data_IF_213254734638
#
_entry.id   IF_213254734638
#
_cell.length_a   1.000
_cell.length_b   1.000
_cell.length_c   1.000
_cell.angle_alpha   90.00
_cell.angle_beta   90.00
_cell.angle_gamma   90.00
#
_symmetry.space_group_name_H-M   'P 1'
#
loop_
_entity.id
_entity.type
_entity.pdbx_description
1 polymer ?
#
# COMPACT_ATOMS: atom_id res chain seq x y z
N UNK A 1 -7.04 -26.46 2.87
CA UNK A 1 -5.99 -27.30 2.53
C UNK A 1 -6.03 -27.28 1.14
N UNK A 2 -6.56 -28.30 0.44
CA UNK A 2 -7.11 -27.90 -1.45
C UNK A 2 -7.00 -27.25 -2.23
N UNK A 3 -7.46 -25.84 -1.52
CA UNK A 3 -7.55 -24.70 -2.04
C UNK A 3 -6.51 -23.80 -2.68
N UNK A 4 -5.18 -24.09 -1.20
CA UNK A 4 -4.03 -23.62 -1.51
C UNK A 4 -3.14 -25.05 -2.12
N UNK A 5 -3.55 -25.89 -1.66
CA UNK A 5 -2.54 -27.46 -2.49
C UNK A 5 -2.94 -27.94 -3.41
N UNK A 6 -3.66 -27.03 -4.62
CA UNK A 6 -4.66 -27.66 -5.93
C UNK A 6 -4.29 -29.14 -6.28
N UNK A 7 -5.06 -29.76 -5.54
CA UNK A 7 -4.83 -31.02 -6.71
C UNK A 7 -4.32 -32.25 -5.08
N UNK A 8 -4.75 -31.73 -3.44
CA UNK A 8 -4.62 -31.96 -2.46
C UNK A 8 -6.01 -32.73 -2.22
N UNK A 9 -6.28 -34.04 -1.55
CA UNK A 9 -7.91 -34.68 -1.13
C UNK A 9 -8.41 -33.60 -0.20
N UNK A 10 -9.78 -33.34 -0.27
CA UNK A 10 -10.46 -32.88 1.30
C UNK A 10 -9.92 -33.35 2.56
N UNK A 11 -9.55 -32.10 2.89
CA UNK A 11 -9.02 -32.57 4.28
C UNK A 11 -10.13 -32.79 5.23
N UNK A 12 -10.13 -34.49 5.38
CA UNK A 12 -10.92 -35.44 6.40
C UNK A 12 -11.14 -35.07 8.19
N UNK A 13 -12.01 -35.50 8.55
CA UNK A 13 -12.39 -34.73 9.81
C UNK A 13 -11.63 -35.54 10.90
N UNK A 14 -10.32 -35.75 10.82
CA UNK A 14 -9.51 -36.91 11.49
C UNK A 14 -8.43 -36.07 12.03
N UNK A 15 -7.68 -36.47 13.26
CA UNK A 15 -7.01 -36.32 14.22
C UNK A 15 -6.29 -35.69 13.84
N UNK A 16 -5.61 -35.28 12.26
CA UNK A 16 -5.14 -34.15 12.04
C UNK A 16 -5.45 -32.48 11.45
N UNK A 17 -7.06 -32.71 11.69
CA UNK A 17 -7.71 -31.71 11.26
C UNK A 17 -7.92 -30.74 12.53
N UNK A 18 -7.94 -31.74 13.84
CA UNK A 18 -8.41 -30.99 15.25
C UNK A 18 -6.81 -30.51 15.70
N UNK A 19 -5.63 -31.41 15.04
CA UNK A 19 -4.54 -30.49 15.50
C UNK A 19 -4.16 -29.07 14.98
N UNK A 20 -4.31 -29.23 13.68
CA UNK A 20 -4.43 -27.83 12.83
C UNK A 20 -5.67 -26.76 13.57
N UNK A 21 -6.69 -27.26 13.86
CA UNK A 21 -7.44 -26.17 14.38
C UNK A 21 -6.74 -25.80 15.78
N UNK A 22 -6.61 -26.53 16.66
CA UNK A 22 -5.71 -26.08 17.78
C UNK A 22 -4.41 -25.18 17.91
N UNK A 23 -3.69 -25.97 16.89
CA UNK A 23 -3.19 -25.11 16.49
C UNK A 23 -3.03 -23.89 15.79
N UNK A 24 -3.95 -23.22 15.20
CA UNK A 24 -4.70 -22.26 14.44
C UNK A 24 -4.38 -21.04 16.10
N UNK A 25 -5.54 -21.55 16.80
CA UNK A 25 -6.19 -21.14 18.27
C UNK A 25 -5.00 -20.55 19.04
N UNK A 26 -4.10 -21.47 19.35
CA UNK A 26 -3.15 -21.12 19.74
C UNK A 26 -1.98 -20.11 18.91
N UNK A 27 -2.12 -20.10 18.10
CA UNK A 27 -1.14 -19.36 16.72
C UNK A 27 -1.75 -18.24 16.76
N UNK A 28 -3.29 -17.64 17.26
CA UNK A 28 -3.70 -16.55 17.03
C UNK A 28 -3.90 -16.01 18.62
N UNK A 29 -3.92 -16.50 19.29
CA UNK A 29 -3.22 -16.23 20.75
C UNK A 29 -1.87 -15.76 21.00
N UNK A 30 -0.86 -16.30 20.43
CA UNK A 30 0.74 -15.65 19.97
C UNK A 30 1.11 -14.33 19.77
N UNK A 31 0.26 -14.33 18.50
CA UNK A 31 0.42 -13.17 17.30
C UNK A 31 -0.55 -11.95 18.32
N UNK A 32 -1.70 -12.44 18.74
CA UNK A 32 -2.23 -11.29 19.63
C UNK A 32 -1.31 -11.22 20.95
N UNK A 33 -0.50 -11.81 21.73
CA UNK A 33 0.60 -11.62 22.72
C UNK A 33 1.80 -10.51 21.75
N UNK A 34 2.11 -10.88 20.34
CA UNK A 34 3.38 -10.43 20.45
C UNK A 34 2.57 -8.90 19.94
N UNK A 35 1.73 -8.57 19.20
CA UNK A 35 1.49 -7.47 19.33
C UNK A 35 0.52 -6.61 20.29
N UNK A 36 0.76 -7.00 21.70
CA UNK A 36 0.36 -6.66 23.15
C UNK A 36 -1.49 -6.29 22.72
N UNK A 37 -1.85 -7.18 22.10
CA UNK A 37 -3.55 -7.14 21.99
C UNK A 37 -3.65 -5.58 21.13
N UNK A 38 -3.07 -5.22 20.72
CA UNK A 38 -3.02 -3.76 19.58
C UNK A 38 -3.29 -4.09 18.53
N UNK A 39 -4.79 -3.97 18.34
CA UNK A 39 -5.41 -4.30 16.80
C UNK A 39 -6.01 -3.01 15.91
N UNK A 40 -5.28 -2.03 16.50
CA UNK A 40 -5.24 -0.86 15.61
C UNK A 40 -4.82 -0.60 14.66
N UNK A 41 -5.16 -1.13 13.23
CA UNK A 41 -4.41 -1.44 11.92
C UNK A 41 -4.83 0.08 11.33
N UNK A 42 -3.83 1.45 10.70
CA UNK A 42 -3.75 1.84 9.62
C UNK A 42 -3.20 1.34 8.86
N UNK A 43 -4.15 1.51 7.72
CA UNK A 43 -3.76 1.04 6.25
C UNK A 43 -3.60 2.05 5.68
N UNK A 44 -2.59 2.07 4.42
CA UNK A 44 -2.79 2.89 3.55
C UNK A 44 -3.45 3.61 2.42
N UNK A 45 -4.08 2.27 2.42
CA UNK A 45 -5.41 2.24 1.43
C UNK A 45 -6.52 3.30 2.01
N UNK A 46 -6.18 3.56 2.91
CA UNK A 46 -7.68 4.81 3.50
C UNK A 46 -7.20 6.70 2.96
N UNK A 47 -5.97 6.18 3.04
CA UNK A 47 -5.66 7.52 3.06
C UNK A 47 -5.74 7.65 0.96
N UNK A 48 -5.15 6.51 0.60
CA UNK A 48 -5.06 6.37 -0.86
C UNK A 48 -6.22 6.82 -1.92
N UNK A 49 -7.73 6.13 -1.29
CA UNK A 49 -8.43 6.42 -2.25
C UNK A 49 -8.99 7.98 -1.45
N UNK A 50 -8.63 8.75 -1.02
CA UNK A 50 -8.72 10.40 -0.25
C UNK A 50 -8.25 11.13 -0.99
N UNK A 51 -6.93 11.02 -0.97
CA UNK A 51 -5.90 11.70 -2.05
C UNK A 51 -6.32 11.09 -4.07
N UNK A 52 -6.75 10.34 -4.50
CA UNK A 52 -7.04 9.97 -5.41
C UNK A 52 -9.01 10.65 -5.55
N UNK A 53 -9.51 10.70 -4.64
CA UNK A 53 -10.63 11.65 -4.85
C UNK A 53 -10.54 13.13 -5.33
N UNK A 54 -9.49 13.84 -4.76
CA UNK A 54 -9.09 14.92 -4.66
C UNK A 54 -8.03 15.25 -6.11
N UNK A 55 -7.65 14.42 -6.31
CA UNK A 55 -6.67 14.29 -7.79
C UNK A 55 -8.20 14.88 -8.46
N UNK A 56 -8.87 13.05 -8.89
CA UNK A 56 -9.81 13.44 -9.76
C UNK A 56 -10.52 14.51 -9.75
N UNK A 57 -10.84 15.62 -8.45
CA UNK A 57 -11.60 16.54 -8.50
C UNK A 57 -10.51 17.46 -9.15
N UNK A 58 -9.52 17.61 -9.29
CA UNK A 58 -8.38 18.70 -9.50
C UNK A 58 -8.46 18.30 -11.53
N UNK A 59 -7.67 17.16 -11.66
CA UNK A 59 -8.06 16.52 -12.81
C UNK A 59 -9.70 17.28 -13.67
N UNK A 60 -10.26 17.01 -13.17
CA UNK A 60 -11.84 16.58 -13.66
C UNK A 60 -12.18 14.69 -13.94
N UNK A 61 -13.29 14.70 -13.92
CA UNK A 61 -13.76 13.29 -13.58
C UNK A 61 -13.03 12.45 -15.61
N UNK A 62 -13.19 13.17 -16.17
CA UNK A 62 -13.43 12.39 -17.94
C UNK A 62 -11.39 12.92 -17.85
N UNK A 63 -11.01 13.14 -17.77
CA UNK A 63 -9.82 13.49 -17.54
C UNK A 63 -8.55 12.32 -17.05
N UNK A 64 -9.27 12.63 -15.43
CA UNK A 64 -8.71 11.14 -14.64
C UNK A 64 -8.89 10.03 -14.72
N UNK A 65 -10.37 9.59 -15.35
CA UNK A 65 -10.51 7.93 -15.86
C UNK A 65 -9.78 7.95 -17.07
N UNK A 66 -9.16 8.73 -17.96
CA UNK A 66 -8.68 8.39 -19.05
C UNK A 66 -7.05 7.68 -18.94
N UNK A 67 -6.52 8.26 -17.52
CA UNK A 67 -5.07 8.22 -16.86
C UNK A 67 -4.88 7.13 -16.36
N UNK A 68 -4.11 6.11 -16.43
CA UNK A 68 -3.82 4.58 -15.57
C UNK A 68 -2.96 5.39 -14.01
N UNK A 69 -2.69 6.63 -14.09
CA UNK A 69 -2.32 6.66 -12.59
C UNK A 69 -3.34 5.65 -10.99
N UNK A 70 -4.87 6.05 -11.30
CA UNK A 70 -5.59 5.38 -10.16
C UNK A 70 -4.92 4.17 -10.22
N UNK A 71 -5.18 3.05 -10.96
CA UNK A 71 -5.02 1.70 -11.28
C UNK A 71 -3.66 1.63 -10.57
N UNK A 72 -2.73 1.56 -11.27
CA UNK A 72 -1.20 1.82 -11.17
C UNK A 72 -0.46 2.55 -9.87
N UNK A 73 -1.25 3.45 -8.72
CA UNK A 73 -0.73 3.61 -7.30
C UNK A 73 -1.07 2.50 -6.86
N UNK A 74 -2.38 1.97 -6.73
CA UNK A 74 -3.21 0.81 -5.91
C UNK A 74 -2.55 -0.30 -6.55
N UNK A 75 -1.90 -0.65 -7.42
CA UNK A 75 -0.87 -1.37 -7.76
C UNK A 75 0.38 -1.51 -6.95
N UNK A 76 1.23 -0.52 -6.94
CA UNK A 76 2.15 -0.04 -6.36
C UNK A 76 1.97 -0.69 -5.07
N UNK A 77 1.28 0.24 -4.36
CA UNK A 77 0.41 0.01 -2.77
C UNK A 77 0.67 -1.83 -2.30
N UNK A 78 -0.55 -2.93 -3.21
CA UNK A 78 -0.61 -3.63 -3.46
C UNK A 78 0.54 -4.58 -3.19
N UNK A 79 1.39 -4.34 -4.38
CA UNK A 79 3.27 -5.19 -4.53
C UNK A 79 3.62 -4.33 -3.42
N UNK A 80 3.67 -3.48 -2.20
CA UNK A 80 4.55 -3.16 -1.38
C UNK A 80 4.68 -3.81 -0.04
N UNK A 81 2.57 -4.43 0.28
CA UNK A 81 2.27 -5.00 0.96
C UNK A 81 3.20 -6.41 1.30
N UNK A 82 3.93 -6.99 0.19
CA UNK A 82 4.70 -7.95 0.06
C UNK A 82 6.63 -7.53 0.75
N UNK A 83 6.45 -6.12 1.23
CA UNK A 83 7.82 -5.93 1.32
C UNK A 83 7.57 -5.82 3.32
N UNK A 84 8.18 -6.30 4.05
CA UNK A 84 8.16 -6.05 5.29
C UNK A 84 8.17 -4.48 5.58
N UNK A 85 9.34 -3.91 4.80
CA UNK A 85 9.79 -2.34 4.69
C UNK A 85 8.46 -1.24 4.83
N UNK A 86 7.11 -1.79 4.14
CA UNK A 86 5.77 -1.10 4.27
C UNK A 86 5.30 -0.83 6.09
N UNK A 87 6.13 -1.46 6.86
CA UNK A 87 6.05 -1.09 8.65
C UNK A 87 6.95 -0.08 8.81
N UNK A 88 8.17 0.07 7.94
CA UNK A 88 8.81 1.19 8.46
C UNK A 88 8.33 3.06 8.66
N UNK A 89 7.07 2.85 7.55
CA UNK A 89 6.64 4.29 7.34
C UNK A 89 5.48 4.42 7.48
N UNK A 90 5.10 5.43 7.72
CA UNK A 90 3.43 6.14 8.57
C UNK A 90 2.46 5.82 6.94
N UNK A 91 1.29 5.46 6.94
CA UNK A 91 0.14 4.57 5.99
C UNK A 91 0.13 5.86 5.09
N UNK A 92 -0.11 6.99 5.34
CA UNK A 92 -0.06 8.23 4.77
C UNK A 92 0.48 8.68 4.06
N UNK A 93 2.04 8.65 4.27
CA UNK A 93 3.34 8.88 3.93
C UNK A 93 3.42 7.53 2.27
N UNK A 94 3.01 6.61 2.77
CA UNK A 94 2.86 5.23 1.63
C UNK A 94 2.50 5.54 0.66
N UNK A 95 0.92 5.84 0.85
CA UNK A 95 -0.09 6.22 0.07
C UNK A 95 0.07 7.66 -0.85
N UNK A 96 0.42 8.04 -0.48
CA UNK A 96 0.92 9.39 -1.64
C UNK A 96 2.15 9.20 -2.27
N UNK A 97 3.40 8.14 -1.63
CA UNK A 97 4.37 7.87 -2.66
C UNK A 97 3.99 6.75 -4.12
N UNK A 98 3.21 6.26 -3.78
CA UNK A 98 2.54 5.16 -4.53
C UNK A 98 1.62 6.13 -5.68
N UNK A 99 0.92 7.07 -5.48
CA UNK A 99 0.61 8.34 -6.12
C UNK A 99 1.48 8.90 -7.04
N UNK A 100 2.49 9.65 -6.31
CA UNK A 100 3.60 10.50 -7.17
C UNK A 100 4.25 9.47 -7.83
N UNK A 101 4.84 8.02 -7.61
CA UNK A 101 5.25 7.58 -8.46
C UNK A 101 4.38 6.86 -9.46
N UNK A 102 3.42 6.34 -9.40
CA UNK A 102 2.13 6.07 -10.59
C UNK A 102 2.62 7.76 -11.47
N UNK A 103 2.08 8.89 -10.99
CA UNK A 103 2.58 10.54 -11.20
C UNK A 103 3.73 10.41 -12.45
N UNK A 104 4.69 9.89 -11.52
CA UNK A 104 5.99 10.06 -12.84
C UNK A 104 6.40 8.79 -13.30
N UNK A 105 6.02 7.94 -13.53
CA UNK A 105 5.96 6.59 -14.14
C UNK A 105 5.14 6.99 -15.42
N UNK A 106 4.03 7.89 -16.00
CA UNK A 106 2.99 8.05 -17.02
C UNK A 106 3.47 9.71 -17.08
N UNK A 107 4.28 10.24 -16.71
CA UNK A 107 4.49 11.79 -16.86
C UNK A 107 3.40 12.45 -16.68
N UNK A 108 2.58 12.12 -15.89
CA UNK A 108 1.43 13.35 -15.76
C UNK A 108 1.84 13.78 -14.73
N UNK A 109 1.75 15.35 -15.13
CA UNK A 109 1.82 16.65 -14.28
C UNK A 109 0.18 16.96 -13.46
N UNK A 110 0.66 17.15 -12.45
CA UNK A 110 -0.33 17.48 -11.77
C UNK A 110 -0.99 18.95 -12.00
N UNK A 111 -2.07 19.33 -12.17
CA UNK A 111 -2.28 20.56 -12.21
C UNK A 111 -2.29 21.89 -11.29
N UNK A 112 -1.97 23.00 -11.82
CA UNK A 112 -1.74 23.96 -10.53
C UNK A 112 -0.33 24.01 -10.09
N UNK A 113 0.65 23.05 -10.61
CA UNK A 113 2.01 23.21 -10.07
C UNK A 113 3.27 23.60 -10.58
N UNK A 114 3.03 24.26 -12.03
CA UNK A 114 3.88 24.26 -12.74
C UNK A 114 4.19 25.77 -12.72
N UNK A 115 4.15 26.28 -11.42
CA UNK A 115 4.88 27.63 -11.05
C UNK A 115 4.85 27.38 -9.08
N UNK A 116 4.81 26.42 -8.86
CA UNK A 116 5.17 25.95 -7.32
C UNK A 116 6.73 25.90 -7.77
N UNK A 117 7.50 26.70 -6.75
CA UNK A 117 9.04 26.26 -6.60
C UNK A 117 9.18 25.16 -6.16
N UNK A 118 10.42 24.29 -6.21
CA UNK A 118 10.61 22.84 -6.60
C UNK A 118 10.84 22.56 -5.06
N UNK A 119 10.81 23.15 -3.73
CA UNK A 119 10.34 23.62 -2.31
C UNK A 119 9.29 22.87 -2.11
N UNK A 120 7.57 23.43 -2.83
CA UNK A 120 6.59 23.00 -2.49
C UNK A 120 5.89 21.73 -3.72
N UNK A 121 5.95 20.83 -3.32
CA UNK A 121 5.74 19.71 -3.91
C UNK A 121 3.95 19.63 -3.66
N UNK A 122 3.35 19.15 -4.48
CA UNK A 122 1.89 18.87 -4.62
C UNK A 122 1.84 17.92 -3.37
N UNK A 123 1.98 17.23 -3.10
CA UNK A 123 1.71 16.10 -1.81
C UNK A 123 1.77 16.32 -1.08
N UNK A 124 2.47 18.13 -0.31
CA UNK A 124 2.54 18.43 0.57
C UNK A 124 1.31 18.80 1.56
N UNK A 125 0.07 19.19 0.44
CA UNK A 125 -0.88 19.22 1.23
C UNK A 125 -1.74 18.14 1.50
N UNK A 126 -1.24 17.20 1.48
CA UNK A 126 -1.93 15.65 2.18
C UNK A 126 -0.66 15.16 3.11
N UNK A 127 0.49 15.00 3.05
CA UNK A 127 1.51 15.04 4.25
C UNK A 127 2.63 16.52 4.27
N UNK A 128 2.02 17.45 5.25
CA UNK A 128 3.13 17.92 5.83
C UNK A 128 4.38 17.86 6.06
N UNK A 129 4.36 16.67 6.65
CA UNK A 129 5.21 16.13 7.72
C UNK A 129 6.71 15.66 6.67
N UNK A 130 6.24 14.80 5.40
CA UNK A 130 7.01 14.22 4.67
C UNK A 130 7.98 15.00 3.65
N UNK A 131 9.10 14.30 4.37
CA UNK A 131 10.34 15.36 4.15
C UNK A 131 11.21 14.57 2.40
N UNK A 132 11.81 15.37 2.01
CA UNK A 132 12.44 15.04 0.88
C UNK A 132 13.36 13.63 0.73
N UNK A 133 14.50 13.54 1.60
CA UNK A 133 14.61 12.13 2.06
C UNK A 133 14.01 11.45 1.95
N UNK A 134 12.80 10.96 2.93
CA UNK A 134 11.75 9.82 3.57
C UNK A 134 11.19 9.99 2.15
N UNK A 135 10.97 10.92 1.46
CA UNK A 135 10.08 10.31 -0.03
C UNK A 135 10.75 9.89 -0.28
N UNK A 136 12.38 10.12 -0.76
CA UNK A 136 13.02 8.96 -2.19
C UNK A 136 13.07 7.89 -1.12
N UNK A 137 13.66 7.50 -0.18
CA UNK A 137 13.80 5.99 0.94
C UNK A 137 12.29 5.39 0.60
N UNK A 138 10.85 5.98 0.70
CA UNK A 138 9.61 5.13 0.61
C UNK A 138 9.58 4.88 -1.09
N UNK A 139 10.18 5.55 -2.40
CA UNK A 139 10.06 5.22 -3.44
C UNK A 139 11.29 4.40 -4.40
N UNK A 140 12.23 4.07 -3.46
CA UNK A 140 13.37 3.36 -3.21
C UNK A 140 12.92 2.15 -3.10
N UNK A 141 12.38 1.64 -1.76
CA UNK A 141 11.79 0.67 -1.32
C UNK A 141 10.92 -0.25 -1.73
N UNK A 142 9.68 0.55 -2.55
CA UNK A 142 8.76 0.76 -3.39
C UNK A 142 9.31 0.09 -5.00
N UNK A 143 10.09 0.59 -5.06
CA UNK A 143 11.06 0.12 -6.94
C UNK A 143 11.88 -1.16 -6.43
N UNK A 144 11.98 -1.27 -5.22
CA UNK A 144 12.97 -2.85 -4.85
C UNK A 144 12.18 -3.79 -4.67
N UNK A 145 10.78 -3.99 -4.81
CA UNK A 145 10.21 -4.96 -4.91
C UNK A 145 9.92 -5.59 -5.90
N UNK A 146 10.05 -4.62 -7.11
CA UNK A 146 10.17 -5.35 -8.14
C UNK A 146 11.97 -5.24 -9.52
N UNK A 147 12.53 -5.18 -8.33
CA UNK A 147 13.98 -5.42 -8.66
C UNK A 147 14.81 -6.83 -7.72
N UNK A 148 13.80 -7.43 -7.27
CA UNK A 148 14.17 -8.84 -6.23
C UNK A 148 13.71 -9.69 -6.94
N UNK A 149 14.46 -10.23 -8.48
CA UNK A 149 15.11 -11.52 -9.22
C UNK A 149 16.26 -12.03 -8.92
#
# INVERSE_FOLDING_TARGET
YSTINRGSEVLELSDEYWAMWDTIVQSELLVGRMLKFDMTIDHPHKYMLHYMRSLRDLFGAKEWAAMPVAPTAAAFLQDFHMSPKILDYPASHVAVCCLVLACEVYGTVVPLTEHADSSDNWYKVFCPDLTRDVHWDIIEDIISVYGAE
#
